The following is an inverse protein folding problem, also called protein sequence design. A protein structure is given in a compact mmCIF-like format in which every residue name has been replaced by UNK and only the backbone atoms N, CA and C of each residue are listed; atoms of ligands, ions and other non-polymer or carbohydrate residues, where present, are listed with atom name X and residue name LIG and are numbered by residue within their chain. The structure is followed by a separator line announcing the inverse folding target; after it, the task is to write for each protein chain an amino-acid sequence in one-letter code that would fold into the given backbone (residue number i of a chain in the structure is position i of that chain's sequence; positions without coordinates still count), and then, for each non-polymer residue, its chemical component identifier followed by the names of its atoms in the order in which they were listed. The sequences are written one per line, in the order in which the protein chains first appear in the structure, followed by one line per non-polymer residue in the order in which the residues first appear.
data_IF_059178799049
#
_entry.id   IF_059178799049
#
_cell.length_a   1.000
_cell.length_b   1.000
_cell.length_c   1.000
_cell.angle_alpha   90.00
_cell.angle_beta   90.00
_cell.angle_gamma   90.00
#
_symmetry.space_group_name_H-M   'P 1'
#
loop_
_entity.id
_entity.type
_entity.pdbx_description
1 polymer ?
#
# COMPACT_ATOMS: atom_id res chain seq x y z
N UNK A 1 24.97 16.86 -21.34
CA UNK A 1 23.96 15.76 -22.02
C UNK A 1 22.42 16.90 -21.02
N UNK A 2 21.54 16.99 -22.16
CA UNK A 2 19.97 17.00 -21.43
C UNK A 2 19.08 16.42 -20.82
N UNK A 3 19.00 17.07 -19.60
CA UNK A 3 18.09 15.26 -19.43
C UNK A 3 16.57 15.40 -19.75
N UNK A 4 16.18 14.47 -19.80
CA UNK A 4 14.58 13.84 -20.22
C UNK A 4 13.76 14.49 -19.71
N UNK A 5 12.96 15.32 -19.77
CA UNK A 5 11.80 15.63 -18.91
C UNK A 5 10.81 14.07 -18.82
N UNK A 6 10.73 13.45 -17.15
CA UNK A 6 9.46 12.39 -17.00
C UNK A 6 8.57 12.63 -16.44
N UNK A 7 7.53 12.10 -15.78
CA UNK A 7 6.23 12.79 -15.43
C UNK A 7 5.99 11.30 -14.35
N UNK A 8 5.11 11.86 -13.64
CA UNK A 8 4.87 10.62 -12.40
C UNK A 8 4.56 11.64 -10.96
N UNK A 9 4.13 10.23 -10.09
CA UNK A 9 3.74 10.77 -9.19
C UNK A 9 5.18 11.04 -7.72
N UNK A 10 5.01 11.91 -6.97
CA UNK A 10 5.86 12.54 -6.01
C UNK A 10 5.05 12.27 -4.91
N UNK A 11 5.98 11.51 -4.02
CA UNK A 11 5.17 11.56 -2.36
C UNK A 11 6.47 11.77 -1.68
N UNK A 12 5.92 12.12 -0.67
CA UNK A 12 6.68 13.37 0.65
C UNK A 12 6.04 12.69 2.11
N UNK A 13 6.98 11.71 2.89
CA UNK A 13 6.30 11.50 4.55
C UNK A 13 7.17 12.26 5.00
N UNK A 14 6.60 12.83 6.22
CA UNK A 14 7.05 13.32 6.59
C UNK A 14 6.84 13.01 8.73
N UNK A 15 7.37 13.11 9.58
CA UNK A 15 7.52 12.54 10.69
C UNK A 15 6.97 14.04 11.34
N UNK A 16 5.71 14.31 11.56
CA UNK A 16 5.10 15.40 12.62
C UNK A 16 6.25 15.09 14.31
N UNK A 17 6.25 16.13 14.81
CA UNK A 17 6.50 16.34 16.11
C UNK A 17 8.04 15.87 16.41
N UNK A 18 8.75 15.47 15.22
CA UNK A 18 10.31 15.37 15.29
C UNK A 18 10.75 15.77 15.78
N UNK A 19 11.32 17.37 15.67
CA UNK A 19 12.08 18.48 15.89
C UNK A 19 11.71 18.45 17.81
N UNK A 20 10.39 18.76 18.22
CA UNK A 20 10.13 18.61 19.35
C UNK A 20 10.54 17.17 20.23
N UNK A 21 10.42 16.25 20.01
CA UNK A 21 10.70 14.31 19.94
C UNK A 21 12.78 14.66 19.84
N UNK A 22 13.38 15.05 19.24
CA UNK A 22 14.38 14.96 19.37
C UNK A 22 15.36 16.17 19.89
N UNK A 23 14.98 17.24 20.73
CA UNK A 23 14.75 18.28 21.29
C UNK A 23 14.80 18.08 23.08
N UNK A 24 14.14 17.00 23.30
CA UNK A 24 13.52 16.22 24.04
C UNK A 24 14.35 15.28 24.82
N UNK A 25 14.47 14.00 23.73
CA UNK A 25 15.26 12.87 23.84
C UNK A 25 16.50 12.57 24.17
N UNK A 26 16.92 11.69 25.07
CA UNK A 26 18.17 11.42 24.60
C UNK A 26 18.75 11.17 22.95
N UNK A 27 20.18 11.27 22.76
CA UNK A 27 20.83 11.13 21.81
C UNK A 27 20.78 10.17 21.27
N UNK A 28 21.11 9.11 22.11
CA UNK A 28 21.86 7.71 21.85
C UNK A 28 20.54 6.40 21.57
N UNK A 29 19.18 6.98 21.91
CA UNK A 29 17.90 6.04 21.34
C UNK A 29 17.02 7.02 20.34
N UNK A 30 17.04 8.25 20.32
CA UNK A 30 16.06 8.57 19.88
C UNK A 30 16.33 8.54 18.04
N UNK A 31 17.59 8.64 17.93
CA UNK A 31 18.01 8.42 16.31
C UNK A 31 17.74 7.20 15.99
N UNK A 32 17.81 6.48 16.41
CA UNK A 32 17.74 4.57 16.06
C UNK A 32 16.12 4.75 16.24
N UNK A 33 15.55 5.34 16.92
CA UNK A 33 13.69 4.96 16.99
C UNK A 33 13.40 5.64 16.09
N UNK A 34 13.46 6.89 15.56
CA UNK A 34 13.07 7.82 13.99
C UNK A 34 13.64 7.12 13.10
N UNK A 35 14.94 6.64 12.79
CA UNK A 35 15.26 5.83 11.95
C UNK A 35 14.56 4.30 11.24
N UNK A 36 14.13 4.07 12.88
CA UNK A 36 13.14 2.32 12.72
C UNK A 36 11.54 2.69 12.28
N UNK A 37 11.66 4.14 12.36
CA UNK A 37 10.15 4.27 12.15
C UNK A 37 10.13 4.81 10.27
N UNK A 38 11.47 5.26 9.82
CA UNK A 38 11.80 5.95 8.93
C UNK A 38 11.39 4.60 7.57
N UNK A 39 12.69 3.57 8.01
CA UNK A 39 12.92 2.33 7.42
C UNK A 39 10.86 1.54 7.60
N UNK A 40 10.36 1.74 8.81
CA UNK A 40 8.83 1.07 8.90
C UNK A 40 8.07 1.45 7.65
N UNK A 41 7.86 2.87 7.02
CA UNK A 41 7.29 4.02 6.28
C UNK A 41 8.03 3.88 4.56
N UNK A 42 9.00 3.77 4.72
CA UNK A 42 10.01 3.60 3.54
C UNK A 42 9.88 1.89 2.69
N UNK A 43 9.58 1.11 3.86
CA UNK A 43 9.72 -0.40 3.54
C UNK A 43 8.36 -0.56 3.02
N UNK A 44 7.20 0.19 3.72
CA UNK A 44 5.67 0.20 3.01
C UNK A 44 5.31 1.01 1.56
N UNK A 45 6.24 2.03 1.12
CA UNK A 45 6.11 3.11 0.13
C UNK A 45 6.94 2.17 -0.96
N UNK A 46 7.95 1.60 -0.72
CA UNK A 46 8.84 1.12 -1.85
C UNK A 46 8.63 -0.65 -1.71
N UNK A 47 8.30 -1.05 -3.17
CA UNK A 47 7.59 -0.79 -4.07
C UNK A 47 6.13 0.02 -3.92
N UNK A 48 5.26 0.51 -4.38
CA UNK A 48 5.75 1.24 -5.93
C UNK A 48 6.69 2.21 -6.19
N UNK A 49 6.42 2.88 -5.44
CA UNK A 49 7.39 4.08 -5.41
C UNK A 49 9.01 3.57 -5.12
N UNK A 50 9.73 3.91 -5.70
CA UNK A 50 11.29 4.10 -5.47
C UNK A 50 11.60 5.53 -4.53
N UNK A 51 12.62 5.28 -3.66
CA UNK A 51 13.16 6.39 -2.68
C UNK A 51 14.07 7.04 -3.53
N UNK A 52 13.88 8.83 -3.25
CA UNK A 52 14.72 9.39 -3.91
C UNK A 52 15.77 9.93 -3.21
N UNK A 53 15.57 10.08 -1.43
CA UNK A 53 16.19 10.82 -0.53
C UNK A 53 15.58 10.54 0.66
N UNK A 54 16.06 10.88 1.99
CA UNK A 54 16.26 11.08 3.21
C UNK A 54 16.32 12.22 3.37
N UNK A 55 15.53 13.15 3.80
CA UNK A 55 15.84 14.68 4.33
C UNK A 55 15.34 14.69 5.70
N UNK A 56 15.76 14.62 6.54
CA UNK A 56 16.16 14.42 7.90
C UNK A 56 15.08 13.90 8.16
N UNK A 57 13.63 14.17 9.32
CA UNK A 57 12.47 13.15 9.68
C UNK A 57 11.63 12.91 8.17
N UNK A 58 12.10 13.49 7.04
CA UNK A 58 10.95 13.31 5.91
C UNK A 58 11.65 12.19 4.69
N UNK A 59 10.85 11.19 3.73
CA UNK A 59 11.14 10.24 3.33
C UNK A 59 10.47 10.91 1.89
N UNK A 60 11.30 11.40 0.42
CA UNK A 60 10.81 12.07 -0.39
C UNK A 60 11.47 10.63 -1.46
N UNK A 61 10.03 10.10 -2.49
CA UNK A 61 10.34 8.95 -2.88
C UNK A 61 9.18 9.66 -4.52
N UNK A 62 9.55 8.98 -5.50
CA UNK A 62 8.38 9.00 -6.50
C UNK A 62 8.10 7.78 -7.51
N UNK A 63 7.46 7.37 -8.20
CA UNK A 63 6.67 7.05 -9.41
C UNK A 63 6.54 7.17 -10.47
N UNK A 64 7.28 6.69 -11.70
CA UNK A 64 6.93 7.10 -13.14
C UNK A 64 6.02 6.51 -13.29
N UNK A 65 5.03 7.55 -14.59
CA UNK A 65 3.68 6.94 -14.87
C UNK A 65 4.00 5.28 -15.51
N UNK A 66 2.54 4.62 -15.50
CA UNK A 66 2.97 3.74 -15.75
C UNK A 66 3.28 2.40 -15.10
N UNK A 67 3.96 2.73 -13.77
CA UNK A 67 4.81 1.75 -13.34
C UNK A 67 3.43 1.06 -11.95
N UNK A 68 2.55 1.70 -11.93
CA UNK A 68 1.69 1.80 -10.70
C UNK A 68 0.58 1.67 -11.18
N UNK A 69 -0.77 1.15 -10.92
CA UNK A 69 -2.02 2.04 -11.03
C UNK A 69 -2.43 2.41 -9.68
N UNK A 70 -3.19 4.15 -9.91
CA UNK A 70 -3.66 4.41 -8.46
C UNK A 70 -3.80 4.07 -7.55
N UNK A 71 -4.60 2.86 -7.25
CA UNK A 71 -5.30 2.00 -6.26
C UNK A 71 -4.01 1.42 -5.56
N UNK A 72 -3.01 0.82 -5.90
CA UNK A 72 -1.76 0.23 -6.01
C UNK A 72 -1.13 1.33 -4.82
N UNK A 73 -0.73 3.12 -5.44
CA UNK A 73 -0.49 3.45 -4.96
C UNK A 73 -0.85 4.18 -4.02
N UNK A 74 -2.38 4.31 -3.86
CA UNK A 74 -3.23 4.36 -2.46
C UNK A 74 -3.14 3.39 -1.53
N UNK A 75 -2.98 1.98 -1.79
CA UNK A 75 -2.67 1.21 -0.94
C UNK A 75 -1.15 1.10 -0.13
N UNK A 76 -0.23 1.60 -0.70
CA UNK A 76 1.38 2.16 -0.23
C UNK A 76 0.88 3.06 0.69
N UNK A 77 0.26 4.35 0.41
CA UNK A 77 0.50 5.30 1.77
C UNK A 77 -0.63 4.82 2.27
N UNK A 78 -1.65 4.35 2.33
CA UNK A 78 -2.37 3.72 3.86
C UNK A 78 -1.70 2.78 4.47
N UNK A 79 -0.72 1.63 3.78
CA UNK A 79 -0.13 0.72 4.28
C UNK A 79 1.26 0.85 5.29
N UNK A 80 1.16 2.35 4.67
CA UNK A 80 3.19 3.25 5.44
C UNK A 80 2.04 3.56 6.72
N UNK A 81 0.93 4.52 7.02
CA UNK A 81 0.62 4.73 8.07
C UNK A 81 0.22 3.41 8.96
N UNK A 82 -0.75 2.86 8.26
CA UNK A 82 -1.19 1.59 9.47
C UNK A 82 0.29 1.02 9.74
N UNK A 83 1.39 0.60 8.78
CA UNK A 83 2.68 0.04 9.83
C UNK A 83 3.27 0.84 10.57
N UNK A 84 3.49 2.09 10.50
CA UNK A 84 3.64 3.58 11.37
C UNK A 84 3.14 3.29 12.68
N UNK A 85 1.91 3.30 12.44
CA UNK A 85 1.03 3.05 13.75
C UNK A 85 0.98 2.27 14.42
N UNK A 86 0.93 0.89 14.13
CA UNK A 86 1.56 -0.95 14.43
C UNK A 86 2.93 -0.24 14.71
N UNK A 87 3.85 0.26 14.31
CA UNK A 87 5.11 0.02 14.87
C UNK A 87 5.30 0.84 16.24
N UNK A 88 4.54 2.25 16.31
CA UNK A 88 4.54 3.41 17.18
C UNK A 88 3.62 2.26 18.78
N UNK A 89 2.87 1.38 18.73
CA UNK A 89 1.78 0.86 19.07
C UNK A 89 2.90 0.02 20.25
N UNK A 90 3.43 -0.66 19.22
CA UNK A 90 5.48 -1.69 19.50
C UNK A 90 5.86 -1.77 20.46
N UNK A 91 6.09 -0.38 19.81
CA UNK A 91 7.39 0.62 20.96
C UNK A 91 6.55 0.91 21.94
N UNK A 92 5.35 1.70 22.00
CA UNK A 92 4.96 1.98 23.56
C UNK A 92 4.45 1.05 24.36
N UNK A 93 4.29 -0.74 24.01
CA UNK A 93 3.74 -1.87 24.59
C UNK A 93 4.75 -2.58 24.79
N UNK A 94 5.99 -2.54 24.29
CA UNK A 94 6.99 -3.65 24.33
C UNK A 94 8.40 -3.01 25.00
N UNK A 95 8.55 -1.18 25.09
CA UNK A 95 9.89 -1.15 25.72
C UNK A 95 9.67 -1.09 27.12
N UNK A 96 10.60 -1.41 28.02
CA UNK A 96 11.11 -1.64 29.31
C UNK A 96 11.61 -0.46 29.70
N UNK A 97 12.05 0.57 28.61
CA UNK A 97 13.10 1.36 28.73
C UNK A 97 12.52 2.95 29.08
N UNK A 98 12.97 3.40 30.77
CA UNK A 98 12.50 4.74 30.95
C UNK A 98 12.96 6.17 30.25
N UNK A 99 13.74 5.49 29.29
CA UNK A 99 14.31 7.05 28.68
C UNK A 99 13.08 7.85 28.11
N UNK A 100 13.23 9.36 27.91
CA UNK A 100 12.60 10.23 27.08
C UNK A 100 12.34 9.72 25.66
N UNK A 101 13.12 9.67 24.84
CA UNK A 101 13.10 9.09 23.31
C UNK A 101 12.05 7.89 23.47
N UNK A 102 11.78 6.84 24.50
CA UNK A 102 10.70 6.06 24.03
C UNK A 102 9.15 6.24 25.00
N UNK A 103 10.01 7.15 25.95
CA UNK A 103 8.60 7.70 26.16
C UNK A 103 7.25 8.35 25.25
N UNK A 104 8.23 9.64 25.01
CA UNK A 104 7.77 10.41 24.22
C UNK A 104 7.34 10.08 22.38
N UNK A 105 7.89 8.98 22.07
CA UNK A 105 7.87 8.23 20.42
C UNK A 105 5.97 8.17 20.31
N UNK A 106 5.31 7.72 20.72
CA UNK A 106 4.10 7.67 20.67
C UNK A 106 3.65 8.68 20.50
N UNK A 107 4.15 10.17 20.61
CA UNK A 107 3.62 11.11 20.22
C UNK A 107 3.90 11.90 18.87
N UNK A 108 4.58 11.11 18.47
CA UNK A 108 4.94 11.11 16.73
C UNK A 108 3.87 10.94 15.81
N UNK A 109 3.57 11.25 14.72
CA UNK A 109 2.82 11.05 13.57
C UNK A 109 3.13 11.37 12.64
N UNK A 110 2.46 10.60 11.64
CA UNK A 110 2.68 11.12 10.25
C UNK A 110 1.62 11.73 9.26
N UNK A 111 2.56 12.70 8.47
CA UNK A 111 1.75 13.35 7.11
C UNK A 111 2.20 12.56 6.05
N UNK A 112 1.43 12.34 4.54
CA UNK A 112 2.26 11.93 3.73
C UNK A 112 1.18 13.40 2.39
N UNK A 113 2.60 13.46 2.07
CA UNK A 113 1.76 14.74 0.60
C UNK A 113 2.32 14.05 -0.90
N UNK A 114 1.28 13.83 -1.70
CA UNK A 114 0.97 13.12 -3.07
C UNK A 114 1.09 13.93 -3.83
N UNK A 115 1.78 14.47 -5.13
CA UNK A 115 1.45 15.43 -5.95
C UNK A 115 2.11 14.73 -7.39
N UNK A 116 1.26 14.71 -8.55
CA UNK A 116 1.86 14.27 -9.92
C UNK A 116 2.28 15.64 -10.82
N UNK A 117 3.22 15.30 -11.62
CA UNK A 117 4.01 16.27 -12.29
C UNK A 117 5.15 16.19 -12.37
N UNK A 118 5.57 16.96 -13.84
CA UNK A 118 7.17 16.78 -14.49
C UNK A 118 8.62 16.69 -13.36
N UNK A 119 8.92 16.01 -13.91
CA UNK A 119 10.16 16.22 -12.79
C UNK A 119 11.60 15.66 -13.93
N UNK A 120 12.94 16.16 -13.86
CA UNK A 120 14.15 15.85 -14.57
C UNK A 120 14.81 14.78 -13.42
N UNK A 121 15.87 13.81 -13.77
CA UNK A 121 16.95 13.26 -12.95
C UNK A 121 18.06 13.79 -13.44
N UNK A 122 18.53 14.24 -12.37
CA UNK A 122 20.77 14.61 -12.78
C UNK A 122 21.28 14.19 -11.53
N UNK A 123 22.64 13.90 -12.01
CA UNK A 123 23.33 13.52 -11.41
C UNK A 123 24.03 14.70 -10.70
N UNK A 124 23.62 15.05 -9.48
CA UNK A 124 24.70 16.42 -8.56
C UNK A 124 25.52 15.97 -7.60
N UNK A 125 27.01 16.13 -7.63
CA UNK A 125 28.03 15.50 -7.26
C UNK A 125 28.04 13.84 -6.85
N UNK A 126 27.68 13.42 -7.51
CA UNK A 126 27.38 11.96 -8.08
C UNK A 126 26.35 11.15 -7.01
N UNK A 127 25.46 11.92 -6.76
CA UNK A 127 24.22 11.34 -5.95
C UNK A 127 22.99 11.87 -7.10
N UNK A 128 21.91 10.97 -6.99
CA UNK A 128 20.68 11.02 -8.24
C UNK A 128 19.73 12.29 -7.53
N UNK A 129 19.45 13.46 -8.04
CA UNK A 129 18.60 14.60 -7.29
C UNK A 129 16.95 14.59 -8.61
N UNK A 130 16.22 14.61 -8.21
CA UNK A 130 14.98 15.16 -8.81
C UNK A 130 14.80 16.62 -8.60
N UNK A 131 14.61 17.43 -10.15
CA UNK A 131 14.28 18.58 -9.94
C UNK A 131 13.02 19.06 -11.21
N UNK A 132 12.78 20.35 -10.81
CA UNK A 132 11.64 20.94 -11.43
C UNK A 132 10.73 21.59 -10.81
N UNK A 133 9.87 22.35 -11.39
CA UNK A 133 8.70 23.37 -10.72
C UNK A 133 7.65 22.26 -9.72
N UNK A 134 7.40 20.89 -10.49
CA UNK A 134 6.35 20.37 -9.02
C UNK A 134 7.33 19.57 -7.98
N UNK A 135 8.47 19.17 -8.58
CA UNK A 135 9.16 18.99 -7.09
C UNK A 135 9.32 19.72 -6.19
N UNK A 136 9.29 21.10 -6.75
CA UNK A 136 9.14 22.23 -5.99
C UNK A 136 8.07 22.75 -5.10
N UNK A 137 7.33 22.64 -6.18
CA UNK A 137 5.58 22.16 -5.22
C UNK A 137 5.47 21.08 -4.31
N UNK A 138 6.11 19.86 -4.65
CA UNK A 138 6.03 18.99 -3.60
C UNK A 138 6.31 19.08 -1.84
N UNK A 139 7.38 19.55 -2.17
CA UNK A 139 8.55 20.11 -1.31
C UNK A 139 7.35 21.49 -0.02
N UNK A 140 6.78 22.15 -0.85
CA UNK A 140 6.17 23.51 -0.85
C UNK A 140 4.72 23.03 0.37
N UNK A 141 4.00 21.71 -0.40
CA UNK A 141 3.02 21.66 0.63
C UNK A 141 3.27 20.84 2.09
N UNK A 142 4.70 20.51 2.51
CA UNK A 142 4.96 20.18 3.94
C UNK A 142 4.50 21.24 4.39
N UNK A 143 5.11 22.81 4.39
CA UNK A 143 4.80 24.08 4.90
C UNK A 143 3.61 24.89 4.03
N UNK A 144 2.98 24.31 3.59
CA UNK A 144 1.49 24.66 3.80
C UNK A 144 0.62 24.67 4.86
N UNK A 145 -0.45 25.92 4.45
CA UNK A 145 -1.05 25.71 6.07
C UNK A 145 -2.04 24.69 6.54
N UNK A 146 -2.64 23.77 5.62
CA UNK A 146 -3.34 22.91 6.03
C UNK A 146 -2.76 22.24 6.56
N UNK A 147 -1.01 21.73 6.56
CA UNK A 147 -0.08 20.91 7.08
C UNK A 147 -0.21 21.82 8.80
N UNK A 148 0.12 23.18 8.65
CA UNK A 148 0.06 23.66 9.95
C UNK A 148 -1.25 23.70 10.51
N UNK A 149 -2.62 23.43 10.22
CA UNK A 149 -3.49 23.60 10.86
C UNK A 149 -3.88 22.23 11.07
N UNK A 150 -3.94 20.91 10.76
CA UNK A 150 -4.88 20.03 10.48
C UNK A 150 -3.96 18.97 11.48
N UNK A 151 -2.62 19.37 12.20
CA UNK A 151 -1.81 18.93 13.05
C UNK A 151 -1.10 17.53 12.34
N UNK A 152 -1.61 16.18 12.09
CA UNK A 152 -1.07 14.96 11.63
C UNK A 152 -1.92 13.89 11.21
N UNK A 153 -1.44 12.37 10.94
CA UNK A 153 -2.43 11.57 10.56
C UNK A 153 -3.39 11.65 9.11
N UNK A 154 -2.68 12.62 8.28
CA UNK A 154 -3.99 12.48 7.21
C UNK A 154 -2.79 12.65 5.67
N UNK A 155 -3.04 12.22 4.39
CA UNK A 155 -2.50 11.91 3.16
C UNK A 155 -3.23 13.76 2.39
N UNK A 156 -2.52 14.25 1.95
CA UNK A 156 -2.76 15.42 1.35
C UNK A 156 -2.64 15.62 -0.61
N UNK A 157 -3.36 15.18 -1.22
CA UNK A 157 -3.19 15.03 -2.59
C UNK A 157 -3.48 16.61 -3.16
N UNK A 158 -2.83 16.83 -4.23
CA UNK A 158 -2.86 17.90 -5.31
C UNK A 158 -3.71 17.22 -6.15
N UNK A 159 -4.63 17.98 -6.93
CA UNK A 159 -5.92 18.07 -7.78
C UNK A 159 -5.21 17.57 -9.17
N UNK A 160 -3.56 17.33 -9.43
CA UNK A 160 -2.88 16.81 -10.32
C UNK A 160 -3.07 15.40 -10.10
N UNK A 161 -2.70 14.80 -8.67
CA UNK A 161 -1.98 13.64 -8.33
C UNK A 161 -3.58 12.95 -7.97
N UNK A 162 -4.59 13.93 -8.05
CA UNK A 162 -5.85 12.99 -7.63
C UNK A 162 -6.42 12.69 -9.08
N UNK A 163 -6.17 13.24 -10.16
CA UNK A 163 -6.52 12.97 -11.90
C UNK A 163 -5.74 12.46 -12.19
N UNK A 164 -4.35 12.19 -12.12
CA UNK A 164 -3.20 11.03 -12.83
C UNK A 164 -3.41 9.70 -11.96
N UNK A 165 -3.97 9.39 -10.67
CA UNK A 165 -4.14 8.20 -9.96
C UNK A 165 -6.03 7.83 -9.99
N UNK A 166 -6.77 8.42 -10.83
CA UNK A 166 -8.45 8.29 -10.88
C UNK A 166 -8.77 8.04 -9.63
N UNK A 167 -8.82 8.96 -8.63
CA UNK A 167 -9.60 9.14 -7.59
C UNK A 167 -10.72 9.63 -7.70
N UNK A 168 -11.96 8.74 -6.82
CA UNK A 168 -12.97 9.73 -7.00
C UNK A 168 -12.66 9.92 -5.59
N UNK A 169 -13.10 11.35 -5.11
CA UNK A 169 -12.69 12.15 -3.78
C UNK A 169 -14.11 12.05 -3.12
N UNK A 170 -15.15 12.14 -3.60
CA UNK A 170 -16.29 11.98 -3.16
C UNK A 170 -16.83 10.91 -2.43
N UNK A 171 -16.17 9.63 -3.32
CA UNK A 171 -16.23 8.31 -2.77
C UNK A 171 -15.68 8.14 -1.78
N UNK A 172 -14.66 8.79 -1.29
CA UNK A 172 -13.22 8.32 -0.66
C UNK A 172 -13.65 9.16 0.68
N UNK A 173 -14.22 10.00 0.88
CA UNK A 173 -14.62 11.13 1.72
C UNK A 173 -13.17 11.60 2.18
N UNK A 174 -12.80 12.24 0.79
CA UNK A 174 -11.75 13.65 1.01
C UNK A 174 -12.18 14.74 1.17
N UNK A 175 -11.67 15.48 2.03
CA UNK A 175 -11.93 17.38 1.95
C UNK A 175 -11.43 17.77 1.28
N UNK A 176 -12.15 18.44 0.48
CA UNK A 176 -11.45 19.65 -0.37
C UNK A 176 -10.60 20.88 0.61
N UNK A 177 -9.78 21.81 0.06
CA UNK A 177 -8.83 22.17 0.18
C UNK A 177 -7.95 23.06 -0.67
N UNK A 178 -7.39 24.09 -0.40
CA UNK A 178 -6.85 25.21 -1.09
C UNK A 178 -5.71 25.70 -0.34
N UNK A 179 -4.51 25.77 -1.24
CA UNK A 179 -3.51 26.15 -0.69
C UNK A 179 -2.71 27.44 -1.58
N UNK A 180 -2.25 28.66 -1.23
CA UNK A 180 -1.45 29.40 -1.74
C UNK A 180 0.07 30.13 -1.90
N UNK A 181 0.64 29.54 -3.00
CA UNK A 181 2.63 29.46 -2.78
C UNK A 181 2.88 30.65 -3.36
N UNK A 182 3.34 31.48 -2.99
CA UNK A 182 4.42 32.27 -3.59
C UNK A 182 5.31 31.74 -4.49
N UNK A 183 4.91 32.65 -6.35
CA UNK A 183 5.57 32.17 -7.52
C UNK A 183 4.75 30.38 -7.59
N UNK A 184 3.75 30.00 -7.11
CA UNK A 184 2.72 28.41 -7.83
C UNK A 184 1.82 29.42 -7.72
N UNK A 185 1.26 29.96 -7.22
CA UNK A 185 -0.40 30.21 -6.74
C UNK A 185 -1.15 29.43 -6.30
N UNK A 186 -2.41 29.46 -6.71
CA UNK A 186 -3.20 28.87 -5.98
C UNK A 186 -3.14 27.19 -6.02
N UNK A 187 -3.41 26.20 -5.69
CA UNK A 187 -3.66 24.67 -5.31
C UNK A 187 -4.85 23.70 -5.09
N UNK A 188 -5.50 23.43 -5.78
CA UNK A 188 -6.39 22.52 -4.77
C UNK A 188 -5.92 21.12 -4.60
N UNK A 189 -6.48 21.41 -3.50
CA UNK A 189 -5.49 19.70 -2.93
C UNK A 189 -7.12 19.04 -2.12
N UNK A 190 -6.76 17.83 -1.80
CA UNK A 190 -8.19 16.91 -1.43
C UNK A 190 -7.45 16.32 -0.33
N UNK A 191 -8.15 15.92 1.00
CA UNK A 191 -7.17 15.50 1.83
C UNK A 191 -8.16 14.43 2.71
N UNK A 192 -7.49 13.28 2.71
CA UNK A 192 -7.75 12.22 3.10
C UNK A 192 -7.06 12.38 4.60
N UNK A 193 -8.07 11.76 5.60
CA UNK A 193 -7.97 11.53 7.02
C UNK A 193 -7.51 9.84 7.26
N UNK A 194 -6.38 9.81 7.64
CA UNK A 194 -5.57 8.30 7.84
C UNK A 194 -5.27 8.25 9.53
N UNK A 195 -5.96 9.00 9.82
CA UNK A 195 -6.08 8.40 11.59
C UNK A 195 -7.50 7.48 11.78
N UNK A 196 -8.23 8.63 10.88
CA UNK A 196 -9.55 8.05 11.35
C UNK A 196 -9.88 6.51 10.59
N UNK A 197 -8.79 6.32 9.39
CA UNK A 197 -8.69 5.16 8.51
C UNK A 197 -8.41 4.15 9.35
N UNK A 198 -7.06 4.23 9.62
CA UNK A 198 -6.61 3.44 11.30
C UNK A 198 -7.39 2.84 12.31
N UNK A 199 -8.62 4.19 13.08
CA UNK A 199 -9.14 3.81 13.83
C UNK A 199 -10.14 3.15 13.27
N UNK A 200 -10.77 3.18 11.90
CA UNK A 200 -11.97 2.34 10.95
C UNK A 200 -10.90 0.72 11.22
N UNK A 201 -9.97 0.66 10.78
CA UNK A 201 -9.32 -0.52 10.41
C UNK A 201 -9.04 -1.60 12.01
N UNK A 202 -8.45 -0.84 12.93
CA UNK A 202 -8.22 -1.26 13.84
C UNK A 202 -9.04 -1.99 14.74
N UNK A 203 -10.62 -1.55 14.98
CA UNK A 203 -11.61 -1.72 15.61
C UNK A 203 -12.47 -2.81 14.31
N UNK A 204 -12.20 -3.52 12.81
CA UNK A 204 -12.74 -4.22 12.47
C UNK A 204 -12.39 -5.17 12.59
N UNK A 205 -12.94 -6.39 12.97
CA UNK A 205 -12.74 -7.55 13.31
C UNK A 205 -12.50 -8.27 11.57
N UNK A 206 -10.98 -8.62 11.71
CA UNK A 206 -10.04 -9.56 10.68
C UNK A 206 -11.16 -10.54 10.26
N UNK A 207 -11.63 -11.03 8.88
CA UNK A 207 -11.87 -11.85 8.34
C UNK A 207 -11.06 -12.93 8.27
N UNK A 208 -11.02 -14.26 9.21
CA UNK A 208 -10.39 -15.27 9.20
C UNK A 208 -10.88 -16.73 8.61
N UNK A 209 -10.05 -17.61 8.21
CA UNK A 209 -10.32 -19.34 7.87
C UNK A 209 -9.47 -19.80 8.76
N UNK A 210 -10.00 -20.55 9.26
CA UNK A 210 -9.68 -21.92 10.47
C UNK A 210 -9.11 -22.58 9.87
N UNK A 211 -7.84 -23.42 9.85
CA UNK A 211 -7.32 -24.46 8.96
C UNK A 211 -8.03 -25.31 8.95
N UNK A 212 -8.79 -25.83 10.39
CA UNK A 212 -9.75 -27.19 10.15
C UNK A 212 -10.98 -26.71 9.59
N UNK A 213 -11.32 -25.77 8.72
CA UNK A 213 -12.59 -25.08 7.90
C UNK A 213 -11.87 -25.01 6.53
N UNK A 214 -11.14 -25.02 6.31
CA UNK A 214 -10.06 -24.82 5.17
C UNK A 214 -10.60 -26.57 4.72
N UNK A 215 -11.24 -26.12 2.78
CA UNK A 215 -11.17 -26.54 1.93
C UNK A 215 -9.58 -26.68 0.95
N UNK A 216 -9.02 -25.22 0.72
CA UNK A 216 -7.70 -25.26 0.31
C UNK A 216 -6.68 -25.11 1.91
N UNK A 217 -5.84 -25.28 2.01
CA UNK A 217 -4.74 -24.34 2.90
C UNK A 217 -3.84 -24.66 2.12
N UNK A 218 -3.51 -23.72 1.68
CA UNK A 218 -1.72 -23.69 1.20
C UNK A 218 -1.18 -22.60 1.25
N UNK A 219 0.59 -22.85 1.57
CA UNK A 219 1.30 -21.77 1.99
C UNK A 219 2.33 -21.99 0.93
N UNK A 220 2.85 -20.40 0.32
CA UNK A 220 3.84 -21.07 -0.13
C UNK A 220 5.15 -19.95 -0.13
N UNK A 221 6.43 -19.65 -0.39
CA UNK A 221 7.43 -18.90 -0.18
C UNK A 221 7.64 -18.32 -1.33
N UNK A 222 7.59 -16.48 -1.52
CA UNK A 222 7.43 -16.55 -2.93
C UNK A 222 9.28 -15.52 -2.62
N UNK A 223 9.93 -15.26 -4.19
CA UNK A 223 11.17 -14.59 -3.71
C UNK A 223 10.73 -12.87 -4.23
N UNK A 224 9.73 -12.45 -3.55
CA UNK A 224 9.87 -10.82 -3.58
C UNK A 224 8.95 -10.28 -2.95
N UNK A 225 8.82 -8.79 -2.55
CA UNK A 225 8.59 -8.25 -1.43
C UNK A 225 6.76 -8.55 -1.06
N UNK A 226 6.38 -8.30 0.22
CA UNK A 226 5.18 -8.23 0.01
C UNK A 226 4.25 -7.15 -0.89
N UNK A 227 4.60 -5.65 -0.97
CA UNK A 227 4.01 -4.67 -1.66
C UNK A 227 3.71 -5.60 -3.42
N UNK A 228 4.92 -6.28 -3.87
CA UNK A 228 5.41 -7.03 -5.46
C UNK A 228 4.13 -8.31 -5.60
N UNK A 229 3.88 -9.06 -4.20
CA UNK A 229 3.15 -10.22 -4.33
C UNK A 229 1.63 -9.67 -4.52
N UNK A 230 1.04 -8.26 -3.33
CA UNK A 230 -0.13 -7.70 -3.40
C UNK A 230 -0.43 -7.08 -4.69
N UNK A 231 0.51 -6.91 -5.34
CA UNK A 231 0.43 -6.23 -6.54
C UNK A 231 -0.52 -7.47 -7.61
N UNK A 232 0.13 -8.40 -7.71
CA UNK A 232 -0.06 -9.67 -8.26
C UNK A 232 -1.48 -10.21 -7.63
N UNK A 233 -1.31 -10.25 -6.66
CA UNK A 233 -2.91 -10.95 -6.36
C UNK A 233 -4.08 -9.81 -5.90
N UNK A 234 -4.09 -8.82 -6.38
CA UNK A 234 -5.21 -8.15 -5.98
C UNK A 234 -5.50 -7.69 -7.54
N UNK A 235 -4.41 -7.31 -8.44
CA UNK A 235 -4.40 -6.04 -9.83
C UNK A 235 -5.46 -7.03 -10.72
N UNK A 236 -6.57 -6.78 -11.87
CA UNK A 236 -6.70 -7.04 -12.69
C UNK A 236 -5.68 -7.48 -13.97
N UNK A 237 -4.62 -6.30 -13.81
CA UNK A 237 -4.15 -6.53 -15.16
C UNK A 237 -2.90 -7.51 -15.33
N UNK A 238 -2.57 -7.69 -13.40
CA UNK A 238 -1.20 -9.27 -13.16
C UNK A 238 -1.90 -10.09 -12.67
N UNK A 239 -3.12 -10.67 -12.30
CA UNK A 239 -3.54 -11.48 -12.00
C UNK A 239 -3.61 -12.93 -12.92
N UNK A 240 -4.19 -12.50 -14.54
CA UNK A 240 -3.86 -13.39 -15.99
C UNK A 240 -2.51 -13.76 -15.50
N UNK A 241 -1.71 -13.69 -15.39
CA UNK A 241 -0.19 -13.86 -15.82
C UNK A 241 -0.01 -15.22 -14.36
N UNK A 242 -0.81 -15.02 -13.69
CA UNK A 242 -0.22 -16.44 -13.31
C UNK A 242 -1.57 -17.33 -12.37
N UNK A 243 -2.91 -16.83 -12.35
CA UNK A 243 -4.21 -17.55 -12.45
C UNK A 243 -4.16 -18.43 -13.95
N UNK A 244 -4.32 -17.43 -15.08
CA UNK A 244 -4.41 -18.57 -16.03
C UNK A 244 -5.14 -17.28 -16.85
N UNK A 245 -5.65 -18.12 -18.44
CA UNK A 245 -6.11 -17.17 -19.23
C UNK A 245 -7.80 -17.06 -18.84
N UNK A 246 -7.70 -15.64 -17.88
CA UNK A 246 -9.07 -15.26 -17.28
C UNK A 246 -8.99 -13.75 -17.87
N UNK A 247 -10.47 -13.21 -17.75
CA UNK A 247 -10.64 -11.57 -18.43
C UNK A 247 -11.25 -11.32 -16.93
N UNK A 248 -10.92 -10.29 -16.72
CA UNK A 248 -11.00 -9.76 -15.15
C UNK A 248 -11.66 -8.47 -15.46
N UNK A 249 -12.87 -8.20 -14.87
CA UNK A 249 -13.67 -6.60 -14.66
C UNK A 249 -13.94 -6.14 -13.13
N UNK A 250 -13.68 -4.97 -13.32
CA UNK A 250 -13.81 -4.48 -12.07
C UNK A 250 -14.71 -3.59 -11.66
N UNK A 251 -14.97 -3.60 -10.86
CA UNK A 251 -16.07 -2.17 -10.27
C UNK A 251 -15.67 -1.75 -8.76
N UNK A 252 -15.10 -0.86 -8.83
CA UNK A 252 -14.15 -0.07 -6.97
C UNK A 252 -14.93 0.72 -6.54
N UNK A 253 -15.58 0.65 -5.63
CA UNK A 253 -15.98 2.29 -4.87
C UNK A 253 -14.39 3.10 -5.06
N UNK A 254 -15.00 4.30 -5.37
CA UNK A 254 -14.37 5.53 -5.47
C UNK A 254 -12.99 5.24 -6.15
N UNK A 255 -13.48 4.38 -7.64
CA UNK A 255 -12.27 4.26 -8.43
C UNK A 255 -10.76 3.06 -7.48
N UNK A 256 -10.76 2.77 -6.53
CA UNK A 256 -9.84 2.23 -5.51
C UNK A 256 -10.45 0.69 -4.92
N UNK A 257 -9.11 -0.02 -5.64
CA UNK A 257 -9.61 -1.09 -4.88
C UNK A 257 -9.76 -1.61 -3.21
N UNK A 258 -10.17 -2.32 -2.94
CA UNK A 258 -10.78 -2.18 -1.12
C UNK A 258 -12.20 -3.05 -1.00
N UNK A 259 -12.40 -3.01 0.05
CA UNK A 259 -13.71 -3.45 0.50
C UNK A 259 -14.74 -2.67 -0.34
N UNK A 260 -15.66 -3.93 -0.52
CA UNK A 260 -16.96 -3.73 -1.58
C UNK A 260 -16.55 -4.17 -3.26
N UNK A 261 -15.24 -3.92 -3.43
CA UNK A 261 -14.97 -3.92 -4.73
C UNK A 261 -15.28 -5.42 -5.39
N UNK A 262 -15.91 -5.55 -6.34
CA UNK A 262 -16.60 -6.78 -6.90
C UNK A 262 -15.94 -7.02 -8.41
N UNK A 263 -15.57 -8.10 -8.57
CA UNK A 263 -15.00 -8.62 -9.22
C UNK A 263 -15.41 -9.21 -10.52
N UNK A 264 -15.62 -9.73 -11.72
CA UNK A 264 -16.22 -10.71 -12.55
C UNK A 264 -15.31 -11.52 -13.25
N UNK A 265 -14.90 -12.96 -13.11
CA UNK A 265 -13.42 -13.21 -13.54
C UNK A 265 -13.74 -14.59 -14.31
N UNK A 266 -13.66 -14.13 -15.64
CA UNK A 266 -14.27 -14.94 -17.06
C UNK A 266 -13.19 -15.98 -17.23
N UNK A 267 -13.58 -17.17 -17.30
CA UNK A 267 -12.58 -18.56 -17.89
C UNK A 267 -13.47 -19.70 -18.79
N UNK A 268 -13.52 -18.92 -20.31
CA UNK A 268 -13.78 -19.59 -20.97
C UNK A 268 -15.59 -19.47 -20.93
N UNK A 269 -16.49 -20.03 -20.34
CA UNK A 269 -18.06 -19.97 -20.09
C UNK A 269 -18.01 -19.93 -19.06
N UNK A 270 -17.37 -20.13 -17.89
CA UNK A 270 -17.47 -20.00 -16.53
C UNK A 270 -17.21 -18.30 -15.92
N UNK A 271 -18.23 -18.24 -15.23
CA UNK A 271 -17.82 -16.56 -14.56
C UNK A 271 -17.98 -16.82 -12.86
N UNK A 272 -16.73 -16.34 -12.34
CA UNK A 272 -17.11 -16.04 -10.62
C UNK A 272 -16.83 -14.91 -10.76
N UNK A 273 -17.76 -14.67 -9.62
CA UNK A 273 -17.76 -13.22 -9.22
C UNK A 273 -17.44 -13.25 -7.66
N UNK A 274 -16.77 -12.21 -7.94
CA UNK A 274 -15.84 -11.60 -6.06
C UNK A 274 -15.87 -10.79 -5.50
N UNK A 275 -16.32 -10.44 -4.08
CA UNK A 275 -16.63 -9.37 -3.61
C UNK A 275 -15.86 -9.34 -2.62
N UNK A 276 -14.56 -8.30 -2.47
CA UNK A 276 -13.57 -7.83 -1.28
C UNK A 276 -14.48 -7.34 0.13
N UNK A 277 -14.24 -8.18 0.91
CA UNK A 277 -14.85 -8.23 2.67
C UNK A 277 -13.62 -7.54 3.38
N UNK A 278 -12.62 -7.89 3.36
CA UNK A 278 -11.47 -7.37 3.84
C UNK A 278 -10.22 -6.79 3.12
N UNK A 279 -9.53 -5.76 3.82
CA UNK A 279 -8.41 -5.39 3.09
C UNK A 279 -7.35 -4.46 3.81
N UNK A 280 -6.01 -4.93 4.14
CA UNK A 280 -5.71 -4.90 4.91
C UNK A 280 -3.81 -4.63 4.16
N UNK A 281 -4.05 -3.48 3.26
CA UNK A 281 -2.55 -3.83 2.18
C UNK A 281 -1.85 -4.01 2.40
N UNK A 282 -0.78 -5.36 1.68
CA UNK A 282 0.28 -5.87 2.03
C UNK A 282 0.16 -6.55 3.19
N UNK A 283 -1.20 -6.73 4.18
CA UNK A 283 -0.42 -7.82 4.69
C UNK A 283 -2.09 -8.52 5.09
N UNK A 284 -3.26 -9.12 4.31
CA UNK A 284 -4.24 -9.69 4.57
C UNK A 284 -5.35 -8.80 3.71
N UNK A 285 -5.87 -9.92 3.29
CA UNK A 285 -7.40 -9.74 1.89
C UNK A 285 -7.99 -10.55 1.92
N UNK A 286 -9.18 -10.73 1.85
CA UNK A 286 -10.57 -12.03 2.07
C UNK A 286 -11.69 -11.68 0.83
N UNK A 287 -11.83 -12.85 0.39
CA UNK A 287 -12.53 -12.09 -0.71
C UNK A 287 -14.10 -13.56 -0.50
N UNK A 288 -15.08 -13.09 -0.80
CA UNK A 288 -16.97 -13.80 -0.88
C UNK A 288 -16.69 -13.73 -2.62
N UNK A 289 -16.60 -15.19 -2.64
CA UNK A 289 -16.40 -15.93 -4.06
C UNK A 289 -18.04 -16.71 -4.15
N UNK A 290 -18.74 -16.28 -5.91
CA UNK A 290 -19.43 -17.20 -6.22
C UNK A 290 -19.25 -18.29 -7.54
N UNK A 291 -18.88 -19.30 -6.69
CA UNK A 291 -17.80 -20.24 -7.61
C UNK A 291 -18.71 -21.18 -8.38
N UNK A 292 -19.01 -21.45 -9.97
CA UNK A 292 -20.01 -21.74 -10.51
C UNK A 292 -20.18 -23.61 -10.30
N UNK A 293 -20.93 -23.66 -9.85
CA UNK A 293 -20.84 -25.28 -9.51
C UNK A 293 -21.05 -25.49 -8.18
N UNK A 294 -20.48 -24.84 -7.26
CA UNK A 294 -19.92 -25.09 -6.32
C UNK A 294 -20.82 -24.21 -4.87
N UNK A 295 -21.06 -22.92 -5.71
CA UNK A 295 -22.01 -22.04 -4.89
C UNK A 295 -20.61 -20.73 -3.82
N UNK A 296 -21.16 -20.42 -2.72
CA UNK A 296 -20.56 -19.24 -2.01
C UNK A 296 -19.31 -20.21 -1.24
N UNK A 297 -18.52 -19.21 -1.51
CA UNK A 297 -17.11 -19.39 -0.85
C UNK A 297 -16.19 -18.51 -0.27
N UNK A 298 -15.73 -18.54 0.89
CA UNK A 298 -15.25 -17.55 1.36
C UNK A 298 -13.60 -17.64 1.43
N UNK A 299 -12.76 -16.63 0.80
CA UNK A 299 -11.32 -17.08 0.88
C UNK A 299 -10.51 -15.84 1.27
N UNK A 300 -9.27 -16.20 2.04
CA UNK A 300 -8.51 -15.39 2.66
C UNK A 300 -6.88 -15.61 1.76
N UNK A 301 -6.01 -13.96 2.30
CA UNK A 301 -4.97 -13.94 1.39
C UNK A 301 -4.31 -13.88 2.49
N UNK A 302 -2.98 -14.05 3.68
CA UNK A 302 -1.89 -13.33 4.67
C UNK A 302 -0.72 -13.34 3.99
N UNK A 303 -0.32 -12.45 3.74
CA UNK A 303 1.39 -11.79 3.78
C UNK A 303 2.32 -11.93 4.66
N UNK A 304 3.26 -12.36 4.88
CA UNK A 304 4.12 -11.90 5.99
C UNK A 304 5.65 -11.96 5.39
N UNK A 305 6.21 -10.81 5.55
CA UNK A 305 7.91 -10.91 5.43
C UNK A 305 8.44 -11.70 6.21
N UNK A 306 9.54 -12.10 5.13
CA UNK A 306 10.46 -13.48 5.35
C UNK A 306 12.18 -13.06 4.80
N UNK A 307 12.58 -11.95 5.21
CA UNK A 307 14.03 -11.68 4.64
C UNK A 307 13.47 -11.08 3.25
N UNK A 308 14.32 -11.83 2.30
CA UNK A 308 13.50 -11.00 0.62
C UNK A 308 12.99 -11.31 0.30
N UNK A 309 11.73 -12.22 0.94
CA UNK A 309 10.96 -13.56 0.38
C UNK A 309 9.42 -12.93 1.01
N UNK A 310 8.43 -13.22 0.58
CA UNK A 310 6.86 -13.15 1.27
C UNK A 310 6.48 -14.32 1.38
N UNK A 311 6.16 -15.05 2.64
CA UNK A 311 4.94 -16.20 2.87
C UNK A 311 3.85 -15.67 2.65
N UNK A 312 3.17 -16.38 1.64
CA UNK A 312 1.73 -16.38 1.04
C UNK A 312 1.04 -17.40 1.81
N UNK A 313 0.15 -17.17 2.49
CA UNK A 313 -0.61 -18.73 3.15
C UNK A 313 -2.02 -18.00 2.32
N UNK A 314 -3.10 -18.78 1.48
CA UNK A 314 -4.06 -18.76 0.89
C UNK A 314 -5.37 -20.30 1.67
N UNK A 315 -6.51 -19.56 2.10
CA UNK A 315 -7.36 -20.48 2.80
C UNK A 315 -8.72 -20.36 1.98
N UNK A 316 -9.43 -21.26 1.85
CA UNK A 316 -11.00 -21.26 1.09
C UNK A 316 -11.46 -21.87 2.18
N UNK A 317 -12.84 -21.96 2.30
CA UNK A 317 -13.98 -22.53 2.54
C UNK A 317 -14.79 -22.28 2.41
N UNK A 318 -15.69 -23.72 2.47
CA UNK A 318 -17.08 -23.52 1.92
C UNK A 318 -18.62 -22.66 2.78
N UNK A 319 -18.93 -21.77 1.95
CA UNK A 319 -19.63 -20.43 2.77
C UNK A 319 -21.20 -21.68 3.25
N UNK A 320 -22.23 -20.73 3.70
CA UNK A 320 -23.46 -21.77 4.20
C UNK A 320 -23.98 -21.85 2.87
N UNK A 321 -24.65 -22.47 2.35
CA UNK A 321 -25.35 -22.77 1.09
C UNK A 321 -24.40 -23.36 -0.41
N UNK A 322 -23.07 -23.74 0.20
CA UNK A 322 -22.24 -24.25 -0.76
C UNK A 322 -22.69 -25.94 -1.09
N UNK A 323 -22.44 -26.21 -2.22
CA UNK A 323 -22.64 -27.92 -2.15
C UNK A 323 -21.84 -28.85 -3.10
N UNK A 324 -20.27 -28.05 -2.75
CA UNK A 324 -18.94 -28.92 -2.77
C UNK A 324 -18.99 -30.16 -2.75
N UNK A 325 -18.96 -30.93 -3.27
CA UNK A 325 -18.21 -32.38 -3.23
C UNK A 325 -17.06 -32.84 -2.89
N UNK A 326 -16.72 -34.02 -2.98
CA UNK A 326 -14.90 -34.13 -2.45
C UNK A 326 -14.25 -34.04 -3.78
N UNK A 327 -14.49 -34.43 -4.86
CA UNK A 327 -14.04 -34.27 -5.80
C UNK A 327 -14.36 -32.93 -6.06
N UNK A 328 -14.77 -31.81 -5.88
CA UNK A 328 -14.89 -30.23 -6.07
C UNK A 328 -14.04 -29.51 -5.32
N UNK A 329 -13.59 -30.30 -4.23
CA UNK A 329 -12.89 -29.71 -3.15
C UNK A 329 -11.17 -30.13 -3.92
N UNK A 330 -11.05 -31.39 -4.10
CA UNK A 330 -9.54 -32.16 -4.95
C UNK A 330 -9.64 -30.92 -6.14
N UNK A 331 -10.32 -31.01 -6.93
CA UNK A 331 -9.86 -29.92 -8.09
C UNK A 331 -9.61 -28.53 -8.08
N UNK A 332 -10.38 -28.02 -6.94
CA UNK A 332 -9.52 -26.72 -6.63
C UNK A 332 -8.61 -26.14 -5.82
N UNK A 333 -8.57 -27.66 -4.89
CA UNK A 333 -6.88 -27.41 -4.28
C UNK A 333 -5.95 -27.57 -5.27
N UNK A 334 -5.72 -28.55 -6.11
CA UNK A 334 -4.85 -28.90 -7.03
C UNK A 334 -4.83 -27.02 -8.34
N UNK A 335 -6.32 -26.79 -8.61
CA UNK A 335 -5.91 -25.26 -9.36
C UNK A 335 -5.00 -24.54 -8.65
N UNK A 336 -5.93 -23.99 -7.42
CA UNK A 336 -4.67 -23.19 -6.23
C UNK A 336 -3.39 -23.53 -6.35
N UNK A 337 -3.07 -25.01 -6.08
CA UNK A 337 -1.48 -25.10 -6.15
C UNK A 337 -0.87 -24.82 -7.83
N UNK A 338 -1.48 -25.65 -8.13
CA UNK A 338 -0.69 -24.53 -9.58
C UNK A 338 -0.85 -23.61 -9.90
N UNK A 339 -2.09 -22.27 -9.57
CA UNK A 339 -2.09 -21.09 -9.81
C UNK A 339 -1.16 -20.40 -8.61
N UNK A 340 -0.44 -20.85 -7.28
CA UNK A 340 0.67 -20.81 -6.67
C UNK A 340 1.93 -20.96 -6.95
N UNK A 341 1.89 -21.79 -7.86
CA UNK A 341 3.74 -22.00 -8.18
C UNK A 341 4.07 -21.50 -9.18
N UNK A 342 2.96 -20.82 -10.45
CA UNK A 342 3.05 -19.85 -11.37
C UNK A 342 3.30 -18.72 -10.85
N UNK A 343 2.50 -18.37 -9.35
CA UNK A 343 2.77 -16.98 -8.95
C UNK A 343 4.42 -16.88 -8.62
N UNK A 344 4.96 -17.91 -7.93
CA UNK A 344 6.17 -18.13 -7.71
C UNK A 344 6.98 -17.65 -8.78
N UNK A 345 6.34 -18.72 -9.70
CA UNK A 345 7.79 -18.50 -10.97
C UNK A 345 7.96 -17.04 -11.69
N UNK A 346 6.48 -16.76 -11.66
CA UNK A 346 6.46 -15.96 -12.28
C UNK A 346 7.68 -14.39 -11.39
N UNK A 347 7.06 -14.52 -10.07
CA UNK A 347 7.90 -13.17 -9.42
C UNK A 347 9.62 -13.75 -9.16
N UNK A 348 9.32 -14.92 -9.18
CA UNK A 348 10.96 -15.28 -8.59
C UNK A 348 12.00 -15.07 -10.84
N UNK A 349 11.50 -14.97 -11.80
CA UNK A 349 11.76 -14.79 -13.03
C UNK A 349 12.50 -13.32 -12.79
N UNK A 350 11.39 -12.23 -12.26
CA UNK A 350 11.73 -10.89 -11.85
C UNK A 350 12.75 -10.47 -11.44
N UNK A 351 12.95 -10.94 -10.11
CA UNK A 351 14.48 -10.77 -9.19
C UNK A 351 15.79 -10.96 -10.23
N UNK A 352 15.60 -11.72 -11.35
CA UNK A 352 16.69 -11.77 -12.77
C UNK A 352 16.87 -11.01 -13.78
N UNK A 353 15.84 -9.96 -13.64
CA UNK A 353 16.17 -8.98 -14.48
C UNK A 353 16.09 -7.28 -13.61
N UNK A 354 16.17 -7.24 -12.44
CA UNK A 354 16.54 -5.92 -11.85
C UNK A 354 17.29 -5.66 -11.41
N UNK A 355 18.89 -7.07 -12.03
CA UNK A 355 20.43 -6.75 -12.20
C UNK A 355 21.33 -6.85 -13.11
N UNK A 356 20.11 -6.17 -14.12
CA UNK A 356 20.66 -5.97 -15.84
C UNK A 356 20.35 -4.72 -15.66
#
# INVERSE_FOLDING_TARGET
MSATPETGTLVLADLTGYTAYLSQSEIEHAPTIAGDLLETIVGRLEPPFRLAKLEGDAAFLYAEDGRADGSLQLDAVEAAYFAFRRRLRSIDTATSCDCNACALAPRLDLKVFVHHGAFVRSRIAGRDELAGPDVILAHRLLKGAIAAKRGSGFGQFTAAAVTALGIRTDELDMATARESFDHVGDVDTFVMDLDARWTAESDRRQMSIAPEAAIVDESILVPADPADCWAYLTSPSLRPLWEGPIVITETSPGARRGVGTTTQCVTGRLATLEEIVDWQPYDHAAWRLAVPGIGPVDATADLEGADDNTRLSLRWAAAPGAIAGPDDVERIRAERRAALDRLASVLGSRVGLAEV
#
